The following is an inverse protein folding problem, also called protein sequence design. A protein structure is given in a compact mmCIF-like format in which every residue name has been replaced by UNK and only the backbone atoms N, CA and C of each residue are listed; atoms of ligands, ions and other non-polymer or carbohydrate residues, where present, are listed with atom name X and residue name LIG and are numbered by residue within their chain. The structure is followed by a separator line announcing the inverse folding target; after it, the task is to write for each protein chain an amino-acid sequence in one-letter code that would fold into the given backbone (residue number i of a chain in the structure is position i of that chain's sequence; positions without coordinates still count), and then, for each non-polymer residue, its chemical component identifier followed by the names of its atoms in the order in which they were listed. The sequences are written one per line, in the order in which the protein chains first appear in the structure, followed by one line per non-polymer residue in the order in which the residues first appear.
data_IF_929857414175
#
_entry.id   IF_929857414175
#
_cell.length_a   1.000
_cell.length_b   1.000
_cell.length_c   1.000
_cell.angle_alpha   90.00
_cell.angle_beta   90.00
_cell.angle_gamma   90.00
#
_symmetry.space_group_name_H-M   'P 1'
#
loop_
_entity.id
_entity.type
_entity.pdbx_description
1 polymer ?
#
# COMPACT_ATOMS: atom_id res chain seq x y z
N UNK A 1 -2.06 6.35 -12.36
CA UNK A 1 -1.41 5.67 -12.29
C UNK A 1 -0.85 5.50 -11.19
N UNK A 2 -1.13 4.54 -10.13
CA UNK A 2 -0.72 4.32 -8.84
C UNK A 2 0.60 4.87 -8.41
N UNK A 3 0.50 5.68 -7.33
CA UNK A 3 2.11 6.26 -6.85
C UNK A 3 2.82 5.96 -5.38
N UNK A 4 4.28 5.66 -5.79
CA UNK A 4 4.69 4.55 -5.00
C UNK A 4 5.45 5.03 -4.14
N UNK A 5 5.75 5.28 -2.43
CA UNK A 5 6.90 5.96 -2.13
C UNK A 5 7.39 5.44 -1.23
N UNK A 6 8.70 5.27 -0.69
CA UNK A 6 9.71 4.22 0.31
C UNK A 6 10.51 5.44 0.42
N UNK A 7 11.32 5.33 2.15
CA UNK A 7 12.23 5.69 2.82
C UNK A 7 12.61 5.04 3.39
N UNK A 8 14.26 4.75 2.96
CA UNK A 8 15.27 3.70 3.55
C UNK A 8 15.59 4.30 5.10
N UNK A 9 14.99 5.34 5.57
CA UNK A 9 14.60 5.29 7.39
C UNK A 9 13.63 4.44 7.54
N UNK A 10 12.46 3.60 6.96
CA UNK A 10 11.75 3.39 6.90
C UNK A 10 12.43 1.50 7.34
N UNK A 11 12.88 1.30 6.85
CA UNK A 11 13.92 -0.46 6.84
C UNK A 11 15.29 0.18 7.66
N UNK A 12 15.50 1.09 8.53
CA UNK A 12 15.97 1.19 9.33
C UNK A 12 17.62 1.51 9.38
N UNK A 13 17.70 2.32 8.31
CA UNK A 13 18.87 2.37 7.44
C UNK A 13 19.12 3.84 7.67
N UNK A 14 20.64 4.22 8.57
CA UNK A 14 20.59 5.69 8.24
C UNK A 14 20.50 6.38 7.11
N UNK A 15 20.06 6.60 6.33
CA UNK A 15 20.08 7.21 4.72
C UNK A 15 18.56 7.58 4.58
N UNK A 16 18.63 9.54 4.77
CA UNK A 16 17.87 10.10 4.15
C UNK A 16 17.20 10.06 2.99
N UNK A 17 17.29 9.27 2.34
CA UNK A 17 17.35 9.25 0.66
C UNK A 17 15.67 8.11 0.58
N UNK A 18 14.88 9.14 -0.24
CA UNK A 18 13.29 8.97 -0.09
C UNK A 18 12.96 9.16 -1.48
N UNK A 19 12.17 8.22 -2.11
CA UNK A 19 11.65 8.37 -3.38
C UNK A 19 9.89 8.83 -3.00
N UNK A 20 9.70 9.77 -3.55
CA UNK A 20 8.25 10.09 -4.21
C UNK A 20 7.17 9.60 -5.48
N UNK A 21 6.82 9.23 -5.57
CA UNK A 21 5.55 9.30 -6.45
C UNK A 21 5.94 8.42 -7.54
N UNK A 22 6.71 7.03 -7.35
CA UNK A 22 6.80 6.26 -8.22
C UNK A 22 6.04 5.46 -9.03
N UNK A 23 5.60 5.14 -10.38
CA UNK A 23 4.84 4.87 -11.32
C UNK A 23 4.28 3.38 -10.53
N UNK A 24 5.22 2.50 -10.54
CA UNK A 24 5.06 1.19 -10.22
C UNK A 24 6.29 0.94 -9.01
N UNK A 25 5.64 -0.36 -8.26
CA UNK A 25 6.88 -0.82 -7.24
C UNK A 25 7.87 -1.42 -8.17
N UNK A 26 8.10 -2.09 -9.20
CA UNK A 26 9.43 -2.50 -9.88
C UNK A 26 9.96 -0.94 -10.34
N UNK A 27 9.53 -0.35 -10.29
CA UNK A 27 10.26 1.59 -11.17
C UNK A 27 10.97 1.93 -9.74
N UNK A 28 10.16 1.89 -8.31
CA UNK A 28 11.13 2.04 -6.86
C UNK A 28 11.56 1.14 -7.13
N UNK A 29 11.67 -0.12 -7.01
CA UNK A 29 12.33 -0.94 -6.66
C UNK A 29 13.92 -0.89 -7.71
N UNK A 30 13.38 -0.70 -9.14
CA UNK A 30 14.91 -0.46 -9.70
C UNK A 30 15.57 0.92 -9.52
N UNK A 31 15.00 1.80 -9.21
CA UNK A 31 15.73 3.16 -8.36
C UNK A 31 16.34 2.96 -7.05
N UNK A 32 15.78 2.05 -6.40
CA UNK A 32 16.38 1.54 -5.15
C UNK A 32 18.10 0.69 -5.17
N UNK A 33 17.84 -0.32 -6.27
CA UNK A 33 18.92 -1.01 -6.78
C UNK A 33 20.02 0.35 -7.36
N UNK A 34 19.62 1.19 -7.69
CA UNK A 34 20.65 2.10 -8.24
C UNK A 34 21.07 3.03 -7.26
N UNK A 35 20.38 3.72 -6.37
CA UNK A 35 20.72 4.13 -5.47
C UNK A 35 21.41 3.40 -4.27
N UNK A 36 21.53 2.35 -3.80
CA UNK A 36 22.35 1.13 -2.99
C UNK A 36 23.38 0.79 -3.42
N UNK A 37 23.28 0.71 -5.21
CA UNK A 37 24.58 0.41 -5.17
C UNK A 37 25.81 1.20 -5.65
N UNK A 38 25.00 2.67 -5.56
CA UNK A 38 25.90 4.13 -5.99
C UNK A 38 26.49 4.58 -4.84
N UNK A 39 24.83 4.66 -3.90
CA UNK A 39 25.72 5.44 -2.01
C UNK A 39 26.17 4.04 -1.42
N UNK A 40 26.31 2.93 -1.18
CA UNK A 40 26.37 1.78 -0.47
C UNK A 40 27.10 0.73 -1.29
N UNK A 41 27.82 0.86 -2.89
CA UNK A 41 28.25 -0.23 -2.82
C UNK A 41 27.78 -1.61 -3.11
N UNK A 42 26.45 -1.87 -2.68
CA UNK A 42 25.53 -2.54 -2.59
C UNK A 42 25.33 -3.26 -4.03
N UNK A 43 26.17 -4.13 -4.69
CA UNK A 43 25.69 -4.71 -5.55
C UNK A 43 24.49 -5.95 -5.66
N UNK A 44 24.50 -6.24 -4.50
CA UNK A 44 23.07 -7.42 -4.95
C UNK A 44 22.26 -7.25 -2.85
N UNK A 45 21.04 -6.88 -3.26
CA UNK A 45 19.68 -6.90 -1.74
C UNK A 45 19.82 -7.59 -1.99
N UNK A 46 19.97 -8.21 -0.70
CA UNK A 46 19.71 -9.77 0.38
C UNK A 46 18.18 -9.69 0.33
N UNK A 47 17.62 -10.99 0.51
CA UNK A 47 16.18 -11.37 0.38
C UNK A 47 15.39 -10.60 1.89
N UNK A 48 16.36 -10.73 3.06
CA UNK A 48 15.55 -10.25 3.74
C UNK A 48 15.35 -8.79 3.89
N UNK A 49 16.69 -8.09 2.97
CA UNK A 49 16.34 -6.82 3.01
C UNK A 49 15.34 -6.21 2.03
N UNK A 50 15.14 -7.17 0.82
CA UNK A 50 14.41 -6.98 -0.20
C UNK A 50 12.81 -7.33 0.18
N UNK A 51 12.79 -7.78 1.21
CA UNK A 51 11.04 -8.18 1.59
C UNK A 51 10.84 -7.46 2.55
N UNK A 52 11.18 -6.32 3.59
CA UNK A 52 11.61 -5.27 4.25
C UNK A 52 11.16 -3.72 3.15
N UNK A 53 12.08 -4.24 2.28
CA UNK A 53 11.53 -2.46 1.64
C UNK A 53 9.87 -2.94 1.00
N UNK A 54 9.82 -4.37 0.11
CA UNK A 54 8.61 -4.08 -0.22
C UNK A 54 7.77 -4.33 0.96
N UNK A 55 7.67 -4.51 2.35
CA UNK A 55 6.83 -4.23 2.90
C UNK A 55 6.64 -3.05 3.65
N UNK A 56 7.89 -1.65 3.10
CA UNK A 56 7.45 -0.46 3.73
C UNK A 56 7.35 0.52 2.65
N UNK A 57 6.89 -0.21 0.79
CA UNK A 57 6.27 0.58 0.29
C UNK A 57 4.68 0.81 0.28
N UNK A 58 4.89 2.54 0.46
CA UNK A 58 3.68 2.76 0.43
C UNK A 58 2.94 3.40 -0.84
N UNK A 59 1.73 2.77 -0.78
CA UNK A 59 0.79 3.07 -2.15
C UNK A 59 0.22 4.41 -1.93
N UNK A 60 0.37 5.54 -2.52
CA UNK A 60 0.12 7.03 -2.59
C UNK A 60 -1.13 7.26 -3.26
N UNK A 61 -2.66 6.81 -3.09
CA UNK A 61 -3.66 7.06 -3.63
C UNK A 61 -4.10 8.41 -3.18
N UNK A 62 -5.60 8.57 -3.63
CA UNK A 62 -6.65 9.36 -2.82
C UNK A 62 -7.24 8.97 -2.07
N UNK A 63 -7.73 7.55 -2.50
CA UNK A 63 -8.67 6.99 -1.17
C UNK A 63 -8.06 6.19 -0.33
N UNK A 64 -9.03 6.56 0.44
CA UNK A 64 -8.63 5.77 2.01
C UNK A 64 -9.52 4.93 2.75
N UNK A 65 -9.75 3.64 3.24
CA UNK A 65 -10.82 3.27 3.88
C UNK A 65 -10.47 2.23 5.05
N UNK A 66 -10.68 2.23 6.11
CA UNK A 66 -10.63 1.11 7.03
C UNK A 66 -11.99 0.22 7.85
N UNK A 67 -12.17 -1.08 7.86
CA UNK A 67 -13.22 -1.21 8.36
C UNK A 67 -13.87 -1.22 10.31
N UNK A 68 -12.98 -0.55 10.28
CA UNK A 68 -13.17 0.21 11.83
C UNK A 68 -13.79 0.99 11.58
N UNK A 69 -13.95 2.05 10.72
CA UNK A 69 -14.82 3.50 10.24
C UNK A 69 -15.99 2.87 10.23
N UNK A 70 -16.31 1.46 9.94
CA UNK A 70 -17.95 1.47 9.69
C UNK A 70 -18.55 0.61 11.23
N UNK A 71 -17.86 0.66 11.97
CA UNK A 71 -18.06 -0.27 13.46
C UNK A 71 -17.79 -1.90 13.05
N UNK A 72 -17.16 -2.69 12.35
CA UNK A 72 -16.51 -3.57 12.10
C UNK A 72 -15.25 -3.63 12.90
N UNK A 73 -15.44 -5.00 14.00
CA UNK A 73 -14.20 -5.59 14.56
C UNK A 73 -13.33 -6.12 13.67
N UNK A 74 -12.63 -5.65 12.70
CA UNK A 74 -11.69 -6.06 12.15
C UNK A 74 -10.78 -4.75 11.50
N UNK A 75 -9.34 -5.17 11.65
CA UNK A 75 -8.54 -4.37 11.03
C UNK A 75 -7.46 -4.02 10.16
N UNK A 76 -8.37 -4.27 9.05
CA UNK A 76 -8.12 -4.06 7.49
C UNK A 76 -8.65 -2.77 7.17
N UNK A 77 -7.28 -2.53 6.50
CA UNK A 77 -7.34 -0.95 6.04
C UNK A 77 -6.68 -0.60 4.70
N UNK A 78 -7.40 0.14 3.93
CA UNK A 78 -7.37 0.18 2.31
C UNK A 78 -6.57 1.61 2.23
N UNK A 79 -4.88 1.87 2.04
CA UNK A 79 -4.62 3.12 1.86
C UNK A 79 -4.24 3.29 0.48
N UNK A 80 -4.27 4.87 -0.06
CA UNK A 80 -3.64 5.09 -1.45
C UNK A 80 -4.61 4.43 -2.61
N UNK A 81 -5.94 4.04 -2.34
CA UNK A 81 -7.05 3.39 -3.66
C UNK A 81 -6.52 4.66 -4.65
N UNK A 82 -6.66 4.45 -5.89
CA UNK A 82 -6.54 5.94 -7.32
C UNK A 82 -8.55 5.44 -7.23
N UNK A 83 -9.34 5.26 -6.78
CA UNK A 83 -11.24 5.76 -7.02
C UNK A 83 -11.63 4.58 -6.24
N UNK A 84 -12.37 5.46 -5.84
CA UNK A 84 -13.82 4.63 -4.95
C UNK A 84 -14.00 2.76 -5.49
N UNK A 85 -13.74 2.76 -6.68
CA UNK A 85 -14.18 1.37 -7.38
C UNK A 85 -13.03 0.19 -7.06
N UNK A 86 -11.77 0.88 -7.44
CA UNK A 86 -10.45 0.20 -6.51
C UNK A 86 -10.57 -0.51 -5.60
N UNK A 87 -11.03 0.95 -4.60
CA UNK A 87 -11.17 0.55 -3.26
C UNK A 87 -12.55 -0.39 -2.88
N UNK A 88 -13.61 -0.40 -3.32
CA UNK A 88 -14.27 -1.38 -3.76
C UNK A 88 -14.14 -2.58 -4.38
N UNK A 89 -13.15 -3.22 -5.18
CA UNK A 89 -12.77 -4.00 -5.63
C UNK A 89 -11.34 -5.00 -4.72
N UNK A 90 -10.66 -4.10 -4.31
CA UNK A 90 -9.93 -4.51 -3.24
C UNK A 90 -10.58 -5.14 -1.78
N UNK A 91 -11.41 -4.33 -1.36
CA UNK A 91 -12.34 -4.63 -0.19
C UNK A 91 -13.18 -6.00 -0.54
N UNK A 92 -13.78 -6.19 -1.83
CA UNK A 92 -14.19 -7.42 -2.25
C UNK A 92 -13.31 -8.81 -2.21
N UNK A 93 -12.64 -8.64 -2.52
CA UNK A 93 -11.52 -9.58 -2.60
C UNK A 93 -10.90 -10.17 -0.98
N UNK A 94 -10.76 -8.91 -0.08
CA UNK A 94 -10.65 -9.17 1.11
C UNK A 94 -11.61 -9.81 1.97
N UNK A 95 -12.75 -9.69 1.52
CA UNK A 95 -14.16 -10.74 1.89
C UNK A 95 -14.46 -11.56 1.20
N UNK A 96 -14.03 -12.36 0.38
CA UNK A 96 -14.04 -13.09 0.02
C UNK A 96 -12.96 -13.98 0.06
N UNK A 97 -11.83 -13.93 0.58
CA UNK A 97 -10.40 -14.20 1.14
C UNK A 97 -10.78 -14.47 2.54
N UNK A 98 -10.98 -13.70 3.41
CA UNK A 98 -11.05 -13.58 4.75
C UNK A 98 -12.27 -14.41 5.34
N UNK A 99 -13.27 -13.42 4.84
CA UNK A 99 -14.79 -14.07 5.50
C UNK A 99 -15.85 -15.02 4.73
N UNK A 100 -15.08 -15.47 3.45
CA UNK A 100 -16.07 -16.35 2.68
C UNK A 100 -16.98 -15.68 2.04
N UNK A 101 -17.05 -14.52 1.74
CA UNK A 101 -18.16 -13.67 1.62
C UNK A 101 -18.37 -13.53 0.09
N UNK A 102 -19.17 -14.08 -0.76
CA UNK A 102 -19.34 -14.13 -2.25
C UNK A 102 -19.68 -12.55 -2.59
N UNK A 103 -20.40 -11.63 -2.19
CA UNK A 103 -21.11 -10.46 -2.02
C UNK A 103 -20.79 -9.64 -0.21
N UNK A 104 -21.00 -8.47 -0.55
CA UNK A 104 -21.00 -7.24 0.08
C UNK A 104 -22.61 -6.97 -0.04
N UNK A 105 -23.12 -7.17 1.64
CA UNK A 105 -25.02 -6.57 1.32
C UNK A 105 -24.76 -5.05 1.09
N UNK A 106 -25.86 -4.99 0.55
CA UNK A 106 -25.95 -3.28 0.17
C UNK A 106 -26.07 -1.87 0.99
N UNK A 107 -26.74 -2.33 2.20
CA UNK A 107 -26.41 -1.54 3.47
C UNK A 107 -25.00 -1.10 3.84
N UNK A 108 -24.10 -2.72 3.72
CA UNK A 108 -22.68 -1.86 3.98
C UNK A 108 -21.81 -1.11 3.29
N UNK A 109 -22.20 -1.75 1.76
CA UNK A 109 -21.79 -1.27 0.74
C UNK A 109 -21.73 -0.03 0.88
N UNK A 110 -23.32 1.00 1.19
CA UNK A 110 -23.77 2.40 1.36
C UNK A 110 -23.02 2.89 2.70
N UNK A 111 -22.41 1.62 3.43
CA UNK A 111 -21.98 2.91 4.84
C UNK A 111 -20.59 2.79 4.67
N UNK A 112 -19.77 1.84 3.89
CA UNK A 112 -18.65 1.82 3.06
C UNK A 112 -17.94 3.34 2.16
N UNK A 113 -18.80 3.24 1.06
CA UNK A 113 -18.92 4.53 0.78
C UNK A 113 -19.03 5.96 1.47
N UNK A 114 -19.27 6.12 2.19
CA UNK A 114 -19.44 7.15 3.25
C UNK A 114 -18.68 7.29 4.22
N UNK A 115 -17.70 6.08 4.28
CA UNK A 115 -16.74 6.36 5.40
C UNK A 115 -15.10 6.43 4.33
N UNK A 116 -15.26 6.71 3.33
CA UNK A 116 -14.11 6.75 2.38
C UNK A 116 -14.19 7.88 2.36
N UNK A 117 -12.62 8.11 2.83
CA UNK A 117 -11.75 9.12 3.11
C UNK A 117 -10.98 9.73 2.24
N UNK A 118 -10.98 10.92 1.34
CA UNK A 118 -10.23 11.36 0.38
C UNK A 118 -9.04 11.77 1.23
N UNK A 119 -7.61 11.89 0.70
CA UNK A 119 -6.35 11.97 1.31
C UNK A 119 -5.57 12.64 0.47
#
# INVERSE_FOLDING_TARGET
MPKYTFKCEDVGMDCGFEIKNAGSEDELLEMLKIHAKSSHGVTSIPPDLLNKIKQNIKKVGKYYFSCASVGMNCGFEIMGAQSEQELLEELMVHAKMSHGMSSIPQDTLNKIKQNIKEM
#
